data_IF_849345515558
#
_entry.id   IF_849345515558
#
_cell.length_a   1.000
_cell.length_b   1.000
_cell.length_c   1.000
_cell.angle_alpha   90.00
_cell.angle_beta   90.00
_cell.angle_gamma   90.00
#
_symmetry.space_group_name_H-M   'P 1'
#
loop_
_entity.id
_entity.type
_entity.pdbx_description
1 polymer ?
#
# COMPACT_ATOMS: atom_id res chain seq x y z
N UNK A 1 3.95 -16.82 4.35
CA UNK A 1 4.83 -15.67 4.26
C UNK A 1 6.33 -15.94 5.23
N UNK A 2 7.36 -15.15 4.44
CA UNK A 2 8.70 -15.41 4.68
C UNK A 2 8.34 -14.02 5.81
N UNK A 3 9.71 -14.12 6.85
CA UNK A 3 10.67 -13.13 6.84
C UNK A 3 11.87 -12.67 6.21
N UNK A 4 11.83 -11.94 5.50
CA UNK A 4 13.01 -11.13 4.70
C UNK A 4 13.95 -10.25 5.32
N UNK A 5 13.56 -9.32 6.18
CA UNK A 5 14.30 -8.98 6.96
C UNK A 5 14.11 -8.44 8.14
N UNK A 6 14.88 -7.43 9.49
CA UNK A 6 14.62 -7.58 10.85
C UNK A 6 15.88 -6.63 11.08
N UNK A 7 15.35 -4.94 11.91
CA UNK A 7 16.25 -4.34 12.22
C UNK A 7 15.83 -3.91 13.38
N UNK A 8 16.40 -3.80 14.78
CA UNK A 8 15.77 -3.27 16.09
C UNK A 8 16.16 -1.38 15.48
N UNK A 9 15.05 -0.57 15.58
CA UNK A 9 15.27 0.47 16.15
C UNK A 9 13.94 1.28 17.02
N UNK A 10 14.46 2.20 17.48
CA UNK A 10 13.91 2.84 18.88
C UNK A 10 13.02 1.73 19.81
N UNK A 11 13.43 1.20 20.88
CA UNK A 11 13.32 -0.03 20.99
C UNK A 11 12.20 -1.10 20.53
N UNK A 12 11.67 -0.61 18.90
CA UNK A 12 10.25 -1.40 18.01
C UNK A 12 11.44 -2.68 16.89
N UNK A 13 11.14 -2.83 16.09
CA UNK A 13 11.53 -3.90 15.59
C UNK A 13 10.74 -3.23 14.15
N UNK A 14 11.84 -3.24 12.77
CA UNK A 14 11.51 -2.52 11.67
C UNK A 14 11.64 -4.12 11.09
N UNK A 15 10.49 -4.41 10.64
CA UNK A 15 10.62 -6.13 10.20
C UNK A 15 10.31 -6.02 8.31
N UNK A 16 10.16 -6.91 7.50
CA UNK A 16 10.14 -6.85 6.20
C UNK A 16 9.62 -8.25 5.70
N UNK A 17 8.69 -8.35 4.90
CA UNK A 17 8.04 -10.01 4.64
C UNK A 17 7.78 -9.85 3.34
N UNK A 18 7.89 -11.43 2.28
CA UNK A 18 7.53 -11.44 1.26
C UNK A 18 6.29 -12.67 2.01
N UNK A 19 5.27 -12.55 1.15
CA UNK A 19 4.19 -13.75 1.02
C UNK A 19 3.83 -13.65 -0.57
N UNK A 20 2.80 -14.89 -0.82
CA UNK A 20 2.06 -15.45 -1.97
C UNK A 20 0.89 -14.18 -1.45
N UNK A 21 0.30 -13.72 -2.48
CA UNK A 21 -0.77 -12.87 -2.62
C UNK A 21 -1.89 -13.62 -3.55
N UNK A 22 -2.86 -14.21 -2.92
CA UNK A 22 -4.13 -14.32 -3.70
C UNK A 22 -5.49 -13.02 -4.51
N UNK A 23 -5.28 -12.47 -3.84
CA UNK A 23 -5.44 -11.33 -4.38
C UNK A 23 -4.95 -10.91 -6.02
N UNK A 24 -3.68 -11.12 -5.80
CA UNK A 24 -2.64 -10.78 -6.71
C UNK A 24 -2.35 -11.50 -7.81
N UNK A 25 -2.27 -12.27 -7.50
CA UNK A 25 -1.72 -13.96 -7.74
C UNK A 25 0.11 -14.04 -7.76
N UNK A 26 0.70 -13.08 -7.42
CA UNK A 26 2.01 -13.25 -7.61
C UNK A 26 2.57 -12.61 -5.64
N UNK A 27 3.75 -13.11 -5.60
CA UNK A 27 4.39 -12.64 -4.61
C UNK A 27 4.53 -11.08 -4.38
N UNK A 28 4.16 -10.58 -2.75
CA UNK A 28 4.36 -9.50 -2.66
C UNK A 28 4.97 -9.29 -0.95
N UNK A 29 5.50 -8.03 -1.50
CA UNK A 29 6.56 -7.25 -0.16
C UNK A 29 5.82 -6.66 0.39
N UNK A 30 5.38 -6.52 1.93
CA UNK A 30 5.49 -5.29 2.90
C UNK A 30 6.24 -4.81 3.81
N UNK A 31 6.39 -3.96 4.60
CA UNK A 31 7.36 -3.30 5.25
C UNK A 31 6.68 -3.26 6.75
N UNK A 32 6.57 -3.63 7.85
CA UNK A 32 5.62 -3.24 9.24
C UNK A 32 7.49 -2.75 10.17
N UNK A 33 6.90 -2.15 10.79
CA UNK A 33 7.16 -1.38 12.14
C UNK A 33 6.49 -1.73 12.94
N UNK A 34 7.01 -2.39 14.58
CA UNK A 34 6.32 -2.75 15.42
C UNK A 34 6.76 -1.98 16.49
N UNK A 35 6.31 -1.29 17.40
CA UNK A 35 6.73 0.06 18.44
C UNK A 35 6.88 -1.35 19.73
N UNK A 36 8.00 -0.92 21.00
CA UNK A 36 7.86 -1.83 21.97
C UNK A 36 6.79 -1.71 22.35
N UNK A 37 5.48 -1.20 22.25
CA UNK A 37 4.32 -1.07 23.44
C UNK A 37 3.20 -2.97 22.38
N UNK A 38 3.47 -2.81 21.34
CA UNK A 38 3.63 -4.23 20.30
C UNK A 38 3.68 -5.92 21.55
N UNK A 39 4.94 -5.45 22.43
CA UNK A 39 4.89 -6.90 23.20
C UNK A 39 4.09 -7.06 24.71
N UNK A 40 3.06 -5.79 24.68
CA UNK A 40 2.41 -5.58 25.44
C UNK A 40 1.25 -5.96 25.19
N UNK A 41 0.30 -6.07 24.31
CA UNK A 41 -0.83 -5.90 23.39
C UNK A 41 -1.09 -5.46 22.08
N UNK A 42 -2.03 -5.46 21.66
CA UNK A 42 -2.89 -4.43 20.00
C UNK A 42 -2.04 -3.56 20.35
N UNK A 43 -1.85 -3.25 18.99
CA UNK A 43 -1.38 -1.07 19.08
C UNK A 43 -2.04 -1.04 17.49
N UNK A 44 -2.69 0.35 17.93
CA UNK A 44 -3.04 1.00 16.42
C UNK A 44 -2.20 1.21 15.58
N UNK A 45 -2.60 1.15 13.81
CA UNK A 45 -1.98 0.66 12.60
C UNK A 45 -2.06 1.84 11.68
N UNK A 46 -1.37 2.19 11.03
CA UNK A 46 -0.80 3.40 10.17
C UNK A 46 -0.63 2.51 9.13
N UNK A 47 -1.29 2.39 8.00
CA UNK A 47 -1.20 2.30 6.46
C UNK A 47 -0.52 3.30 5.81
N UNK A 48 0.59 2.90 5.23
CA UNK A 48 1.36 3.82 4.49
C UNK A 48 1.48 3.31 2.77
N UNK A 49 1.11 4.45 2.26
CA UNK A 49 0.36 4.30 1.09
C UNK A 49 2.14 5.13 0.09
N UNK A 50 2.89 4.44 -0.65
CA UNK A 50 4.06 5.06 -1.10
C UNK A 50 3.39 5.89 -2.15
N UNK A 51 3.94 6.19 -3.73
CA UNK A 51 3.89 7.31 -4.43
C UNK A 51 4.69 5.99 -5.64
N UNK A 52 4.78 6.81 -6.97
CA UNK A 52 4.90 5.95 -8.26
C UNK A 52 6.42 6.06 -8.15
N UNK A 53 6.85 4.08 -8.44
CA UNK A 53 8.32 3.92 -8.69
C UNK A 53 9.07 3.77 -7.60
N UNK A 54 8.12 3.77 -6.28
CA UNK A 54 8.17 2.96 -4.53
C UNK A 54 8.25 1.68 -5.06
N UNK A 55 8.95 0.95 -3.60
CA UNK A 55 8.49 -0.09 -2.76
C UNK A 55 8.35 -0.11 -1.52
N UNK A 56 7.79 -1.37 -0.54
CA UNK A 56 7.66 -0.94 0.54
C UNK A 56 9.00 -0.51 1.17
N UNK A 57 9.93 -0.54 1.02
CA UNK A 57 10.97 -0.30 1.43
C UNK A 57 11.67 1.44 1.37
N UNK A 58 10.58 1.79 0.41
CA UNK A 58 10.84 3.65 0.25
C UNK A 58 10.26 4.35 1.43
N UNK A 59 9.37 4.43 2.34
CA UNK A 59 9.08 5.26 3.46
C UNK A 59 10.16 4.71 4.34
N UNK A 60 9.92 3.04 4.88
CA UNK A 60 10.69 3.04 6.24
C UNK A 60 12.28 3.28 6.15
N UNK A 61 13.16 3.16 5.32
CA UNK A 61 14.08 3.85 5.16
C UNK A 61 14.65 5.45 5.04
N UNK A 62 13.23 6.28 4.52
CA UNK A 62 13.98 7.65 4.45
C UNK A 62 13.14 8.23 5.29
N UNK A 63 11.58 8.12 6.16
CA UNK A 63 11.26 8.96 6.56
C UNK A 63 11.20 9.28 7.96
N UNK A 64 12.03 8.29 8.60
CA UNK A 64 12.71 8.25 9.88
C UNK A 64 11.41 8.89 11.36
N UNK A 65 10.29 8.07 10.54
CA UNK A 65 8.91 7.70 11.15
C UNK A 65 8.55 6.60 12.07
N UNK A 66 9.58 6.12 12.02
CA UNK A 66 9.92 4.81 13.59
C UNK A 66 9.85 5.65 14.77
N UNK A 67 10.90 6.45 14.74
CA UNK A 67 11.07 7.42 15.87
C UNK A 67 9.69 7.30 16.89
N UNK A 68 8.93 8.35 15.84
CA UNK A 68 7.60 8.83 16.22
C UNK A 68 6.43 7.32 16.71
N UNK A 69 6.48 6.85 15.64
CA UNK A 69 5.75 5.33 15.77
C UNK A 69 6.05 4.60 17.05
N UNK A 70 7.13 4.86 17.48
CA UNK A 70 8.18 3.97 19.08
C UNK A 70 7.03 5.14 20.34
N UNK A 71 7.18 6.26 20.36
CA UNK A 71 7.09 7.15 21.14
C UNK A 71 5.44 6.98 21.73
N UNK A 72 4.75 6.91 20.45
CA UNK A 72 2.73 6.66 20.57
C UNK A 72 2.14 5.56 20.62
N UNK A 73 3.23 4.67 20.28
CA UNK A 73 2.59 3.20 19.77
C UNK A 73 2.20 2.39 18.84
N UNK A 74 2.46 3.12 18.18
CA UNK A 74 1.86 3.15 16.93
C UNK A 74 2.25 1.86 15.95
N UNK A 75 1.88 0.90 15.32
CA UNK A 75 2.59 0.50 14.13
C UNK A 75 2.03 0.74 12.54
N UNK A 76 3.45 0.79 11.78
CA UNK A 76 2.94 1.30 10.51
C UNK A 76 3.53 -0.05 9.60
N UNK A 77 2.49 0.29 8.59
CA UNK A 77 2.62 -1.27 7.69
C UNK A 77 3.12 -0.04 6.47
N UNK A 78 3.78 -0.33 5.40
CA UNK A 78 4.13 0.02 4.06
C UNK A 78 4.39 -1.00 3.32
N UNK A 79 3.05 -1.20 2.26
CA UNK A 79 2.73 -2.63 1.25
C UNK A 79 4.01 -2.42 0.31
N UNK A 80 4.05 -2.64 -0.87
CA UNK A 80 4.72 -2.28 -2.26
C UNK A 80 3.40 -1.56 -3.19
N UNK A 81 4.04 -0.87 -4.16
CA UNK A 81 2.97 -0.24 -4.96
C UNK A 81 2.55 -0.53 -6.00
N UNK A 82 2.86 -2.05 -6.41
CA UNK A 82 2.34 -2.70 -7.17
C UNK A 82 2.70 -4.37 -7.28
N UNK A 83 1.70 -5.28 -8.19
CA UNK A 83 2.38 -6.32 -7.99
C UNK A 83 3.62 -6.09 -8.53
N UNK A 84 4.47 -7.51 -8.23
CA UNK A 84 5.97 -7.86 -9.15
C UNK A 84 6.28 -9.12 -9.13
N UNK A 85 7.08 -9.49 -10.43
CA UNK A 85 7.38 -10.97 -10.12
C UNK A 85 7.38 -11.56 -11.79
N UNK A 86 7.74 -12.73 -11.84
CA UNK A 86 7.35 -13.23 -12.96
C UNK A 86 6.75 -13.53 -13.64
N UNK A 87 5.84 -13.36 -14.42
CA UNK A 87 4.01 -13.27 -15.25
C UNK A 87 3.42 -12.01 -14.80
N UNK A 88 4.00 -11.17 -13.35
CA UNK A 88 3.26 -9.53 -13.68
C UNK A 88 3.64 -9.07 -14.91
N UNK A 89 2.51 -8.48 -15.72
CA UNK A 89 2.75 -7.60 -16.64
C UNK A 89 3.21 -6.24 -16.48
N UNK A 90 3.69 -5.91 -17.48
CA UNK A 90 4.50 -3.92 -17.37
C UNK A 90 4.48 -3.55 -18.67
N UNK A 91 4.43 -2.10 -18.12
CA UNK A 91 4.17 -0.76 -19.10
C UNK A 91 5.16 -1.67 -20.96
N UNK A 92 4.90 -1.81 -21.74
CA UNK A 92 5.70 -2.26 -22.90
C UNK A 92 7.21 -0.78 -23.30
N UNK A 93 6.79 0.00 -22.97
CA UNK A 93 7.59 1.20 -23.08
C UNK A 93 8.31 1.18 -21.61
N UNK A 94 8.03 0.95 -20.59
CA UNK A 94 8.81 0.41 -19.52
C UNK A 94 8.78 2.31 -18.80
N UNK A 95 7.55 2.28 -18.91
CA UNK A 95 7.30 4.18 -17.93
C UNK A 95 6.98 3.96 -17.02
N UNK A 96 7.49 4.93 -16.32
CA UNK A 96 7.58 4.87 -14.68
C UNK A 96 5.69 5.27 -14.10
N UNK A 97 5.25 5.74 -15.02
CA UNK A 97 3.47 5.90 -14.78
C UNK A 97 2.49 4.81 -14.98
N UNK A 98 3.40 3.76 -15.21
CA UNK A 98 2.48 2.90 -15.46
C UNK A 98 3.26 1.55 -15.04
N UNK A 99 2.44 0.68 -15.04
CA UNK A 99 2.83 -1.08 -14.38
C UNK A 99 3.62 -1.12 -13.00
N UNK A 100 4.56 -1.82 -13.64
CA UNK A 100 5.63 -1.91 -12.03
C UNK A 100 5.76 -0.53 -10.95
N UNK A 101 5.45 -0.65 -10.22
CA UNK A 101 5.78 0.40 -9.50
C UNK A 101 4.15 1.85 -9.13
N UNK A 102 3.05 1.60 -10.05
CA UNK A 102 2.21 2.13 -10.70
C UNK A 102 1.15 1.38 -10.68
N UNK A 103 0.45 0.80 -9.28
CA UNK A 103 -0.73 0.22 -9.35
C UNK A 103 -1.97 1.04 -8.74
N UNK A 104 -1.57 2.29 -8.72
CA UNK A 104 -2.81 3.57 -8.18
C UNK A 104 -4.10 2.74 -7.94
N UNK A 105 -3.25 2.17 -7.02
CA UNK A 105 -4.17 1.30 -5.61
C UNK A 105 -5.96 1.00 -5.81
N UNK A 106 -5.65 0.63 -7.81
CA UNK A 106 -7.22 0.13 -8.48
C UNK A 106 -7.14 -0.94 -8.40
N UNK A 107 -8.67 -1.26 -8.70
CA UNK A 107 -8.67 -3.04 -9.24
C UNK A 107 -9.28 -2.89 -10.52
N UNK A 108 -7.63 -3.37 -11.53
CA UNK A 108 -7.54 -2.89 -12.89
C UNK A 108 -8.97 -4.24 -13.11
N UNK A 109 -9.57 -3.76 -14.55
CA UNK A 109 -10.88 -4.63 -15.01
C UNK A 109 -9.83 -5.33 -16.53
N UNK A 110 -9.18 -4.44 -16.89
CA UNK A 110 -9.04 -4.75 -18.67
C UNK A 110 -7.37 -5.64 -18.67
N UNK A 111 -7.34 -6.74 -19.85
CA UNK A 111 -6.56 -8.06 -19.81
C UNK A 111 -5.24 -6.79 -20.34
N UNK A 112 -4.06 -7.20 -20.33
CA UNK A 112 -3.60 -8.41 -18.80
C UNK A 112 -3.48 -8.08 -17.70
N UNK A 113 -3.87 -6.49 -17.33
CA UNK A 113 -3.49 -6.50 -15.89
C UNK A 113 -4.78 -6.41 -14.85
N UNK A 114 -5.64 -6.94 -15.38
CA UNK A 114 -6.55 -7.53 -14.33
C UNK A 114 -6.65 -8.89 -13.41
N UNK A 115 -5.59 -9.84 -13.96
CA UNK A 115 -4.81 -10.43 -13.37
C UNK A 115 -4.30 -10.44 -11.93
N UNK A 116 -3.94 -9.66 -11.67
CA UNK A 116 -2.29 -8.93 -11.19
C UNK A 116 -2.83 -7.92 -10.29
N UNK A 117 -3.09 -6.88 -11.19
CA UNK A 117 -2.69 -4.81 -10.41
C UNK A 117 -4.43 -4.71 -10.05
N UNK A 118 -4.48 -5.59 -8.76
CA UNK A 118 -5.59 -5.46 -7.81
C UNK A 118 -5.68 -4.68 -6.28
N UNK A 119 -4.89 -3.66 -6.90
CA UNK A 119 -3.99 -2.90 -5.30
C UNK A 119 -5.17 -2.47 -4.13
N UNK A 120 -6.69 -2.09 -4.88
CA UNK A 120 -7.25 -1.85 -3.93
C UNK A 120 -7.99 -2.72 -3.04
N UNK A 121 -8.08 -4.41 -3.68
CA UNK A 121 -8.86 -5.27 -2.78
C UNK A 121 -7.41 -5.55 -1.84
N UNK A 122 -5.85 -5.56 -2.29
CA UNK A 122 -4.99 -5.80 -1.54
C UNK A 122 -5.22 -5.18 -0.01
N UNK A 123 -4.98 -3.78 -0.79
CA UNK A 123 -4.96 -2.99 0.79
C UNK A 123 -6.02 -3.10 1.60
N UNK A 124 -7.39 -3.17 1.17
CA UNK A 124 -8.32 -3.00 1.69
C UNK A 124 -8.96 -4.48 2.45
N UNK A 125 -8.86 -5.73 1.96
CA UNK A 125 -8.94 -6.34 2.62
C UNK A 125 -7.99 -7.80 2.73
N UNK A 126 -7.04 -8.01 1.81
CA UNK A 126 -5.77 -9.31 2.12
C UNK A 126 -4.62 -8.90 3.29
N UNK A 127 -4.32 -7.88 2.78
CA UNK A 127 -3.31 -7.02 3.89
C UNK A 127 -3.81 -6.88 5.25
N UNK A 128 -4.81 -6.30 5.59
CA UNK A 128 -5.37 -6.82 7.01
C UNK A 128 -5.64 -7.78 7.53
N UNK A 129 -6.08 -8.55 7.06
CA UNK A 129 -6.52 -9.86 7.05
C UNK A 129 -5.00 -10.65 7.80
N UNK A 130 -3.94 -10.22 7.00
CA UNK A 130 -2.98 -10.77 7.28
C UNK A 130 -2.25 -10.39 8.47
N UNK A 131 -2.20 -9.12 8.09
CA UNK A 131 -1.62 -8.37 9.62
C UNK A 131 -2.35 -8.67 11.28
N UNK A 132 -4.03 -9.13 10.64
CA UNK A 132 -4.76 -9.41 12.06
C UNK A 132 -4.37 -11.16 12.53
N UNK A 133 -4.29 -11.41 11.42
CA UNK A 133 -3.78 -12.57 11.84
C UNK A 133 -2.42 -12.82 12.39
N UNK A 134 -1.36 -12.40 12.46
CA UNK A 134 0.17 -12.79 12.09
C UNK A 134 0.79 -11.32 13.25
N UNK A 135 -0.05 -10.29 13.51
CA UNK A 135 0.80 -9.48 14.10
C UNK A 135 -0.42 -8.98 15.39
N UNK A 136 0.24 -8.22 16.33
CA UNK A 136 -0.29 -7.50 17.61
C UNK A 136 -0.97 -5.89 17.02
N UNK A 137 -1.60 -5.63 15.76
CA UNK A 137 -2.54 -4.82 15.59
C UNK A 137 -4.14 -5.26 16.03
N UNK A 138 -4.59 -3.60 16.08
CA UNK A 138 -5.60 -3.91 16.55
C UNK A 138 -6.36 -2.87 15.22
N UNK A 139 -7.48 -3.97 14.58
CA UNK A 139 -8.08 -3.55 13.46
C UNK A 139 -9.24 -2.16 13.88
N UNK A 140 -9.73 -2.22 14.93
CA UNK A 140 -10.94 -0.53 15.05
C UNK A 140 -9.98 0.49 15.10
N UNK A 141 -8.67 0.33 15.53
CA UNK A 141 -8.06 1.42 15.64
C UNK A 141 -7.03 2.01 14.40
N UNK A 142 -7.35 1.70 12.85
CA UNK A 142 -6.63 1.76 12.28
C UNK A 142 -6.36 3.33 11.26
N UNK A 143 -5.81 3.59 10.74
CA UNK A 143 -5.31 5.25 10.10
C UNK A 143 -4.68 5.01 9.18
N UNK A 144 -4.75 5.88 7.70
CA UNK A 144 -4.48 5.92 6.29
C UNK A 144 -3.45 6.55 6.02
N UNK A 145 -2.85 6.70 5.60
CA UNK A 145 -1.74 7.95 4.92
C UNK A 145 -0.88 7.82 3.48
N UNK A 146 -0.52 8.51 3.02
CA UNK A 146 0.31 8.58 1.66
C UNK A 146 0.94 9.57 1.29
N UNK A 147 1.46 9.35 -0.26
CA UNK A 147 2.28 9.85 -0.37
C UNK A 147 1.96 10.04 -2.32
N UNK A 148 1.73 11.00 -3.16
CA UNK A 148 1.69 11.46 -4.34
C UNK A 148 0.58 10.52 -4.76
N UNK A 149 1.12 9.17 -5.61
CA UNK A 149 -0.39 8.04 -5.47
C UNK A 149 -0.63 7.69 -4.30
N UNK A 150 0.37 7.38 -3.78
CA UNK A 150 -0.39 6.71 -2.38
C UNK A 150 -1.24 7.78 -1.68
N UNK A 151 -0.95 9.09 -1.33
CA UNK A 151 -1.53 10.30 -1.28
C UNK A 151 -3.36 10.14 -1.80
N UNK A 152 -2.96 9.94 -3.36
CA UNK A 152 -4.44 9.19 -3.76
C UNK A 152 -5.23 8.47 -3.62
N UNK A 153 -4.84 6.89 -3.30
CA UNK A 153 -5.00 6.21 -2.61
C UNK A 153 -5.55 5.64 -1.58
N UNK A 154 -5.15 6.48 -0.34
CA UNK A 154 -5.29 6.78 0.64
C UNK A 154 -6.61 7.59 1.40
N UNK A 155 -6.74 9.23 0.09
CA UNK A 155 -7.80 9.07 0.16
C UNK A 155 -9.31 8.34 -0.50
N UNK A 156 -8.94 8.17 -1.91
CA UNK A 156 -9.90 7.08 -2.62
C UNK A 156 -10.34 5.99 -1.42
N UNK A 157 -9.28 5.27 -0.90
CA UNK A 157 -9.55 4.01 -0.10
C UNK A 157 -10.46 4.58 0.95
N UNK A 158 -10.17 5.39 2.10
CA UNK A 158 -10.74 5.98 2.81
C UNK A 158 -12.20 6.36 2.67
N UNK A 159 -12.78 6.95 1.49
CA UNK A 159 -13.88 7.61 1.12
C UNK A 159 -14.79 6.68 0.48
N UNK A 160 -14.29 5.34 -0.03
CA UNK A 160 -14.82 4.51 -0.43
C UNK A 160 -15.55 3.57 0.61
N UNK A 161 -14.47 3.91 2.05
CA UNK A 161 -15.21 2.74 3.20
C UNK A 161 -15.29 3.67 3.92
N UNK A 162 -16.31 4.36 4.28
CA UNK A 162 -16.61 5.34 5.04
C UNK A 162 -16.42 4.74 6.84
N UNK A 163 -15.92 5.30 7.71
CA UNK A 163 -15.69 4.56 9.43
C UNK A 163 -14.58 3.64 9.46
N UNK A 164 -14.33 2.66 8.08
CA UNK A 164 -12.87 1.95 8.77
C UNK A 164 -11.57 2.49 9.29
N UNK A 165 -11.53 3.82 9.14
CA UNK A 165 -10.15 4.35 9.02
C UNK A 165 -10.62 5.51 10.22
N UNK A 166 -9.74 5.61 11.27
CA UNK A 166 -9.98 6.66 12.77
C UNK A 166 -9.36 7.98 11.61
N UNK A 167 -8.82 7.96 10.98
CA UNK A 167 -7.66 9.33 9.97
C UNK A 167 -7.72 8.70 8.83
N UNK A 168 -7.34 9.96 7.70
CA UNK A 168 -6.40 9.95 6.70
C UNK A 168 -5.81 11.28 6.26
N UNK A 169 -4.60 10.66 6.01
CA UNK A 169 -3.69 12.49 5.89
C UNK A 169 -2.57 12.09 4.07
N UNK A 170 -2.80 13.21 3.26
CA UNK A 170 -2.36 12.47 1.91
C UNK A 170 -1.30 14.06 2.12
N UNK A 171 -0.27 13.31 1.85
CA UNK A 171 0.79 14.28 1.13
C UNK A 171 1.13 14.67 -0.42
N UNK A 172 0.53 16.00 -0.71
CA UNK A 172 0.93 15.83 -2.51
C UNK A 172 0.15 15.23 -3.14
N UNK A 173 -1.54 14.72 -2.49
CA UNK A 173 -1.64 13.34 -3.44
C UNK A 173 -2.12 13.92 -4.64
N UNK A 174 -1.80 13.03 -5.66
CA UNK A 174 -2.60 13.19 -7.26
C UNK A 174 -3.84 13.23 -7.17
N UNK A 175 -4.54 14.84 -6.89
CA UNK A 175 -6.22 15.33 -6.45
C UNK A 175 -7.03 14.81 -7.59
N UNK A 176 -6.23 14.75 -9.28
CA UNK A 176 -7.21 14.59 -10.27
C UNK A 176 -6.65 13.80 -11.49
N UNK A 177 -6.43 12.55 -10.94
CA UNK A 177 -5.81 12.03 -12.28
C UNK A 177 -6.33 11.94 -13.62
N UNK A 178 -7.65 12.50 -13.55
CA UNK A 178 -8.31 12.28 -14.91
C UNK A 178 -8.26 13.69 -16.06
N UNK A 179 -7.08 14.37 -15.05
CA UNK A 179 -7.41 15.53 -16.08
C UNK A 179 -5.25 16.07 -16.31
N UNK A 180 -4.67 14.68 -16.24
CA UNK A 180 -3.44 14.82 -16.69
C UNK A 180 -3.04 13.46 -17.56
N UNK A 181 -2.38 13.68 -18.59
CA UNK A 181 -2.11 12.95 -19.31
C UNK A 181 -1.86 11.33 -18.87
N UNK A 182 -0.85 11.07 -18.47
CA UNK A 182 -0.32 10.09 -17.40
C UNK A 182 -1.05 9.53 -17.04
N UNK A 183 -2.06 10.29 -15.50
CA UNK A 183 -3.57 9.59 -15.34
C UNK A 183 -4.51 8.84 -15.86
N UNK A 184 -4.84 9.95 -16.65
CA UNK A 184 -5.56 9.43 -18.50
C UNK A 184 -5.37 8.01 -18.91
N UNK A 185 -3.93 7.90 -19.26
CA UNK A 185 -3.20 6.79 -19.66
C UNK A 185 -3.38 5.19 -18.64
N UNK A 186 -2.84 5.81 -17.57
CA UNK A 186 -3.09 4.61 -16.15
C UNK A 186 -4.36 4.03 -16.43
N UNK A 187 -4.96 5.07 -15.92
CA UNK A 187 -6.37 4.71 -15.51
C UNK A 187 -7.66 3.84 -16.96
N UNK A 188 -7.10 4.50 -18.04
CA UNK A 188 -7.72 3.90 -19.24
C UNK A 188 -7.07 2.29 -19.57
N UNK A 189 -5.79 2.29 -19.16
CA UNK A 189 -5.42 1.28 -19.21
C UNK A 189 -5.51 0.00 -18.58
N UNK A 190 -5.59 0.76 -17.54
CA UNK A 190 -6.05 -0.47 -16.18
C UNK A 190 -7.81 -0.59 -16.23
N UNK A 191 -8.68 0.63 -16.35
CA UNK A 191 -10.33 0.21 -16.16
C UNK A 191 -10.77 0.38 -17.71
N UNK A 192 -10.28 0.77 -18.64
CA UNK A 192 -11.13 0.96 -20.06
C UNK A 192 -11.10 2.55 -20.16
N UNK A 193 -11.43 2.48 -21.08
CA UNK A 193 -12.12 4.03 -22.06
C UNK A 193 -13.38 4.38 -21.16
N UNK A 194 -14.17 4.01 -21.02
CA UNK A 194 -15.52 4.09 -20.36
C UNK A 194 -14.96 5.05 -18.91
N UNK A 195 -15.04 6.41 -18.90
CA UNK A 195 -14.66 7.55 -17.60
C UNK A 195 -15.44 7.06 -16.62
N UNK A 196 -16.64 6.68 -17.12
CA UNK A 196 -18.05 6.74 -15.65
C UNK A 196 -17.31 5.94 -14.83
N UNK A 197 -16.15 5.27 -15.43
CA UNK A 197 -16.11 3.17 -14.35
C UNK A 197 -15.00 3.97 -13.46
N UNK A 198 -13.94 4.54 -13.70
CA UNK A 198 -12.62 5.50 -13.18
C UNK A 198 -12.73 5.96 -11.54
#
# INVERSE_FOLDING_TARGET
MEKIGENICFGGRQLRYCHASDVLGCEMNFSIYLPPQAEQGKVPVLYWLSGLTCTDENFVTKAGAQRYAAEHGIAIVAPDTSPRGEGVPDDPEAAWDFGLGAGFYVNATQSPWSQHYRMYDYVVTELPALLKAQFPVDEARMAISGHSMGGHGALTIALKNPGRFKSVSAFSPICSPLRCPWGEKALGMYLGDDRATW
#
